data_IF_639446341948
#
_entry.id   IF_639446341948
#
_cell.length_a   1.000
_cell.length_b   1.000
_cell.length_c   1.000
_cell.angle_alpha   90.00
_cell.angle_beta   90.00
_cell.angle_gamma   90.00
#
_symmetry.space_group_name_H-M   'P 1'
#
loop_
_entity.id
_entity.type
_entity.pdbx_description
1 polymer ?
#
# COMPACT_ATOMS: atom_id res chain seq x y z
N UNK A 1 -6.36 -17.67 -8.35
CA UNK A 1 -6.21 -16.86 -9.55
C UNK A 1 -5.06 -16.92 -10.09
N UNK A 2 -4.30 -16.93 -11.02
CA UNK A 2 -2.92 -17.12 -11.10
C UNK A 2 -2.34 -15.26 -11.45
N UNK A 3 -1.23 -15.37 -11.30
CA UNK A 3 -0.99 -13.42 -11.62
C UNK A 3 -0.62 -13.48 -12.78
N UNK A 4 -1.36 -12.05 -13.70
CA UNK A 4 -1.46 -11.73 -14.80
C UNK A 4 -0.62 -11.96 -15.49
N UNK A 5 -0.57 -12.03 -17.11
CA UNK A 5 0.99 -12.40 -17.77
C UNK A 5 1.29 -10.59 -17.94
N UNK A 6 1.00 -9.65 -17.84
CA UNK A 6 1.29 -8.17 -18.06
C UNK A 6 2.27 -7.85 -16.37
N UNK A 7 1.91 -8.56 -15.74
CA UNK A 7 2.45 -8.59 -14.37
C UNK A 7 3.72 -9.56 -14.27
N UNK A 8 3.59 -10.34 -14.79
CA UNK A 8 4.82 -11.39 -14.90
C UNK A 8 5.45 -10.26 -16.27
N UNK A 9 5.55 -10.33 -17.20
CA UNK A 9 6.03 -9.52 -17.73
C UNK A 9 6.79 -8.30 -17.30
N UNK A 10 6.23 -7.07 -16.89
CA UNK A 10 6.64 -6.12 -16.08
C UNK A 10 7.46 -6.27 -14.93
N UNK A 11 7.65 -7.39 -13.87
CA UNK A 11 8.85 -7.94 -13.39
C UNK A 11 9.55 -7.70 -14.04
N UNK A 12 9.74 -8.68 -15.14
CA UNK A 12 11.07 -9.18 -16.01
C UNK A 12 11.51 -8.07 -16.69
N UNK A 13 10.50 -7.22 -16.87
CA UNK A 13 11.30 -6.19 -17.80
C UNK A 13 12.00 -4.82 -16.56
N UNK A 14 11.07 -4.93 -15.41
CA UNK A 14 12.04 -3.92 -14.53
C UNK A 14 13.46 -4.10 -14.14
N UNK A 15 13.62 -5.38 -14.15
CA UNK A 15 15.02 -6.17 -14.29
C UNK A 15 15.90 -5.83 -15.62
N UNK A 16 14.92 -6.41 -16.54
CA UNK A 16 16.22 -5.75 -17.45
C UNK A 16 15.83 -4.21 -17.59
N UNK A 17 15.21 -3.48 -17.35
CA UNK A 17 15.62 -1.91 -17.20
C UNK A 17 16.57 -1.64 -15.83
N UNK A 18 17.47 -2.34 -15.10
CA UNK A 18 18.40 -2.04 -14.39
C UNK A 18 17.72 -1.12 -13.05
N UNK A 19 16.71 -1.85 -13.02
CA UNK A 19 15.82 -1.77 -11.10
C UNK A 19 16.61 -3.06 -10.43
N UNK A 20 17.41 -2.58 -9.21
CA UNK A 20 17.47 -3.19 -8.13
C UNK A 20 16.63 -3.23 -7.08
N UNK A 21 16.24 -4.70 -6.25
CA UNK A 21 15.23 -4.36 -5.21
C UNK A 21 16.12 -4.60 -3.93
N UNK A 22 15.52 -4.19 -2.88
CA UNK A 22 15.73 -4.38 -1.78
C UNK A 22 14.66 -3.95 -0.06
N UNK A 23 15.51 -5.48 0.61
CA UNK A 23 14.55 -5.94 1.63
C UNK A 23 15.37 -5.28 2.65
N UNK A 24 14.43 -4.21 3.37
CA UNK A 24 15.16 -3.68 4.79
C UNK A 24 14.38 -4.05 5.84
N UNK A 25 15.37 -4.58 6.70
CA UNK A 25 14.46 -4.85 8.16
C UNK A 25 14.78 -3.89 9.13
N UNK A 26 15.94 -3.05 9.02
CA UNK A 26 16.11 -2.19 10.00
C UNK A 26 16.32 -0.82 9.67
N UNK A 27 16.82 0.21 10.64
CA UNK A 27 17.05 1.28 10.55
C UNK A 27 16.05 2.25 9.85
N UNK A 28 14.65 1.72 10.17
CA UNK A 28 13.96 2.24 8.63
C UNK A 28 13.89 4.25 8.76
N UNK A 29 14.30 4.37 9.74
CA UNK A 29 14.37 5.98 9.97
C UNK A 29 14.95 6.76 8.69
N UNK A 30 16.25 5.83 8.11
CA UNK A 30 17.46 6.10 6.76
C UNK A 30 16.39 7.07 5.70
N UNK A 31 15.23 6.10 5.71
CA UNK A 31 14.86 5.96 4.28
C UNK A 31 13.39 6.55 4.70
N UNK A 32 13.01 7.56 6.22
CA UNK A 32 11.68 8.04 6.29
C UNK A 32 11.94 9.52 5.50
N UNK A 33 12.94 10.08 5.26
CA UNK A 33 12.95 11.22 4.42
C UNK A 33 12.51 11.15 2.60
N UNK A 34 12.93 10.11 1.76
CA UNK A 34 13.02 9.80 0.62
C UNK A 34 11.66 9.58 0.94
N UNK A 35 11.00 7.96 1.59
CA UNK A 35 9.38 7.83 1.73
C UNK A 35 8.24 8.73 1.59
N UNK A 36 8.30 9.97 2.34
CA UNK A 36 7.87 11.07 2.62
C UNK A 36 7.65 11.70 1.27
N UNK A 37 8.55 11.91 0.54
CA UNK A 37 8.96 12.63 -0.67
C UNK A 37 7.90 12.20 -1.80
N UNK A 38 8.45 10.71 -1.72
CA UNK A 38 7.66 9.99 -2.87
C UNK A 38 6.06 9.56 -2.02
N UNK A 39 5.87 9.79 -1.22
CA UNK A 39 4.22 10.01 -0.86
C UNK A 39 4.00 10.92 -0.91
N UNK A 40 4.30 12.07 -0.61
CA UNK A 40 3.59 13.38 -1.56
C UNK A 40 3.89 13.47 -2.70
N UNK A 41 4.66 13.18 -3.50
CA UNK A 41 4.43 13.01 -5.22
C UNK A 41 3.23 11.94 -5.66
N UNK A 42 3.22 11.01 -4.96
CA UNK A 42 2.19 9.93 -4.69
C UNK A 42 0.95 10.56 -4.44
N UNK A 43 0.37 11.39 -3.39
CA UNK A 43 -0.94 11.73 -3.14
C UNK A 43 -1.25 12.74 -4.03
N UNK A 44 -0.39 13.73 -4.70
CA UNK A 44 -0.81 14.80 -5.67
C UNK A 44 -0.70 13.77 -6.95
N UNK A 45 -0.18 12.49 -7.41
CA UNK A 45 -0.04 12.04 -8.47
C UNK A 45 -2.24 11.81 -8.61
N UNK A 46 -2.03 10.82 -7.07
CA UNK A 46 -3.22 10.39 -7.06
C UNK A 46 -4.66 10.85 -6.41
N UNK A 47 -4.31 12.08 -6.38
CA UNK A 47 -5.14 13.24 -5.36
C UNK A 47 -6.09 12.66 -4.23
N UNK A 48 -5.43 12.42 -3.46
CA UNK A 48 -5.28 12.27 -1.98
C UNK A 48 -4.91 13.31 -0.93
N UNK A 49 -5.25 13.51 0.14
CA UNK A 49 -4.31 14.08 1.35
C UNK A 49 -3.87 13.20 2.15
N UNK A 50 -2.18 13.71 2.33
CA UNK A 50 -1.58 13.10 3.26
C UNK A 50 -1.98 13.20 4.68
N UNK A 51 -1.62 12.79 5.68
CA UNK A 51 -1.65 12.75 6.98
C UNK A 51 -0.08 13.58 7.26
N UNK A 52 -0.38 14.29 8.71
CA UNK A 52 1.06 14.75 8.84
C UNK A 52 2.84 14.40 9.00
N UNK A 53 3.19 14.97 8.74
CA UNK A 53 4.50 14.62 8.46
C UNK A 53 5.17 13.61 9.82
N UNK A 54 4.66 13.85 11.26
CA UNK A 54 4.52 13.18 11.76
C UNK A 54 4.58 12.07 12.39
N UNK A 55 3.00 12.04 11.69
CA UNK A 55 2.15 10.54 11.53
C UNK A 55 3.04 9.66 11.04
N UNK A 56 3.43 9.74 9.75
CA UNK A 56 4.19 8.90 9.05
C UNK A 56 5.45 8.31 9.47
N UNK A 57 6.07 9.67 10.48
CA UNK A 57 7.62 9.34 11.28
C UNK A 57 7.56 8.43 12.46
N UNK A 58 6.05 8.67 13.01
CA UNK A 58 6.21 7.87 14.07
C UNK A 58 5.75 6.40 13.84
N UNK A 59 4.93 6.12 12.57
CA UNK A 59 5.05 5.16 11.95
C UNK A 59 5.96 4.10 11.59
N UNK A 60 6.89 4.96 10.78
CA UNK A 60 8.01 4.39 10.57
C UNK A 60 9.40 4.01 11.81
N UNK A 61 9.47 4.71 13.06
CA UNK A 61 9.46 4.41 14.11
C UNK A 61 9.07 3.31 14.93
N UNK A 62 7.71 2.66 15.02
CA UNK A 62 6.59 1.86 15.43
C UNK A 62 7.20 0.88 14.82
N UNK A 63 7.08 0.69 13.44
CA UNK A 63 7.53 -0.11 12.73
C UNK A 63 8.92 -1.22 12.52
N UNK A 64 9.66 -0.19 12.31
CA UNK A 64 11.18 -0.54 13.27
C UNK A 64 11.68 -1.52 13.96
N UNK A 65 10.47 -1.63 14.95
CA UNK A 65 10.64 -2.32 16.44
C UNK A 65 9.77 -3.56 16.85
N UNK A 66 9.30 -3.84 15.37
CA UNK A 66 7.93 -5.10 15.32
C UNK A 66 8.68 -6.24 14.07
N UNK A 67 7.65 -7.18 13.97
CA UNK A 67 8.15 -7.68 12.76
C UNK A 67 7.56 -7.02 11.60
N UNK A 68 8.28 -6.51 10.65
CA UNK A 68 7.76 -5.63 9.60
C UNK A 68 9.29 -5.48 8.37
N UNK A 69 9.19 -5.34 7.32
CA UNK A 69 10.00 -4.79 6.80
C UNK A 69 10.24 -3.69 5.62
N UNK A 70 10.62 -2.93 5.51
CA UNK A 70 10.50 -2.11 4.01
C UNK A 70 10.93 -3.11 2.64
N UNK A 71 10.13 -3.10 1.13
CA UNK A 71 10.77 -2.98 -0.03
C UNK A 71 11.07 -2.24 -0.69
N UNK A 72 12.22 -2.07 -1.20
CA UNK A 72 12.59 -0.95 -2.05
C UNK A 72 12.95 -1.13 -3.22
N UNK A 73 12.82 -0.12 -4.55
CA UNK A 73 13.16 -0.47 -5.62
C UNK A 73 13.93 0.73 -5.87
N UNK A 74 15.18 0.56 -6.47
CA UNK A 74 15.82 1.47 -7.07
C UNK A 74 16.56 1.28 -8.29
N UNK A 75 16.61 2.37 -9.38
CA UNK A 75 17.88 2.58 -10.20
C UNK A 75 18.69 3.76 -10.45
N UNK A 76 19.92 2.60 -10.04
CA UNK A 76 21.32 3.23 -10.12
C UNK A 76 21.48 3.62 -8.37
N UNK A 77 21.67 5.00 -7.72
CA UNK A 77 21.37 4.98 -6.75
C UNK A 77 20.19 5.81 -6.15
N UNK A 78 18.87 5.71 -6.66
CA UNK A 78 18.35 6.58 -6.91
C UNK A 78 17.16 5.21 -6.54
N UNK A 79 16.43 5.59 -5.34
CA UNK A 79 15.07 5.38 -4.90
C UNK A 79 14.04 5.66 -5.52
N UNK A 80 13.30 4.84 -6.20
CA UNK A 80 11.87 5.08 -6.88
C UNK A 80 10.38 4.47 -6.24
N UNK A 81 10.71 3.68 -5.48
CA UNK A 81 9.84 3.20 -4.73
C UNK A 81 10.22 2.82 -3.22
N UNK A 82 8.81 2.58 -2.48
CA UNK A 82 9.43 2.33 -0.78
C UNK A 82 7.49 1.65 -0.68
N UNK A 83 7.83 0.50 -0.31
CA UNK A 83 6.80 -0.20 0.24
C UNK A 83 7.31 -0.52 1.81
N UNK A 84 6.07 -0.79 2.35
CA UNK A 84 5.81 -1.21 4.23
C UNK A 84 4.87 -1.85 4.33
N UNK A 85 5.58 -3.17 4.94
CA UNK A 85 4.81 -4.07 5.23
C UNK A 85 5.30 -4.79 6.77
N UNK A 86 3.97 -5.50 6.98
CA UNK A 86 3.75 -5.29 8.76
C UNK A 86 3.61 -6.83 8.44
N UNK A 87 4.30 -7.77 9.43
CA UNK A 87 4.19 -9.13 9.52
C UNK A 87 3.48 -9.47 10.84
N UNK A 88 1.78 -9.81 11.07
CA UNK A 88 0.96 -10.24 12.13
C UNK A 88 0.15 -11.74 11.57
N UNK A 89 0.54 -12.47 12.73
CA UNK A 89 0.46 -14.12 12.27
C UNK A 89 1.37 -14.83 11.03
N UNK A 90 0.21 -15.49 10.26
CA UNK A 90 1.18 -15.56 8.76
C UNK A 90 0.05 -14.71 7.66
N UNK A 91 -0.03 -13.51 8.32
CA UNK A 91 -0.31 -12.51 6.64
C UNK A 91 0.92 -11.40 6.84
N UNK A 92 1.60 -11.33 5.60
CA UNK A 92 1.99 -9.56 5.46
C UNK A 92 1.42 -8.61 4.58
N UNK A 93 1.53 -7.64 6.07
CA UNK A 93 0.46 -6.95 5.12
C UNK A 93 1.16 -5.28 4.79
N UNK A 94 0.84 -5.25 3.71
CA UNK A 94 1.02 -3.65 2.86
C UNK A 94 -0.04 -3.03 2.97
N UNK A 95 0.95 -1.78 4.03
CA UNK A 95 0.06 -1.11 4.97
C UNK A 95 0.06 0.11 3.66
N UNK A 96 1.54 0.94 3.49
CA UNK A 96 1.59 2.21 3.18
C UNK A 96 2.63 1.86 1.86
N UNK A 97 2.65 1.92 0.35
CA UNK A 97 3.36 2.28 -0.73
C UNK A 97 3.44 4.01 -1.23
N UNK A 98 5.06 3.92 -1.40
CA UNK A 98 5.29 5.82 -2.55
C UNK A 98 6.34 5.53 -3.68
N UNK A 99 5.80 5.75 -4.59
CA UNK A 99 6.37 5.76 -5.79
C UNK A 99 7.07 7.09 -6.42
N UNK A 100 7.87 6.93 -7.37
CA UNK A 100 8.23 8.49 -7.61
C UNK A 100 7.68 8.68 -9.20
N UNK A 101 7.25 9.91 -9.79
CA UNK A 101 7.04 10.20 -11.27
C UNK A 101 8.23 10.04 -12.11
N UNK A 102 9.31 10.13 -11.36
CA UNK A 102 10.97 9.26 -12.45
C UNK A 102 10.79 7.99 -12.87
N UNK A 103 11.09 7.99 -14.08
CA UNK A 103 11.48 6.49 -15.10
C UNK A 103 10.48 5.52 -14.60
N UNK A 104 9.10 5.98 -14.62
CA UNK A 104 7.86 4.96 -14.44
C UNK A 104 8.17 3.85 -15.20
N UNK A 105 8.70 4.32 -16.95
CA UNK A 105 8.56 3.24 -17.46
C UNK A 105 9.19 1.93 -17.22
N UNK A 106 9.69 2.27 -16.15
CA UNK A 106 10.72 1.32 -15.45
C UNK A 106 9.66 0.15 -14.72
N UNK A 107 8.92 0.59 -14.36
CA UNK A 107 7.70 -0.66 -14.18
C UNK A 107 8.59 -0.59 -12.25
N UNK A 108 9.05 -0.10 -11.69
CA UNK A 108 9.87 -0.01 -10.04
C UNK A 108 8.89 -0.53 -9.49
N UNK A 109 7.50 -0.58 -9.34
CA UNK A 109 6.34 -0.55 -8.36
C UNK A 109 5.94 -2.21 -8.55
N UNK A 110 6.45 -2.78 -9.80
CA UNK A 110 5.88 -3.75 -9.76
C UNK A 110 7.52 -4.85 -9.50
N UNK A 111 8.24 -4.95 -9.51
CA UNK A 111 9.50 -5.24 -9.31
C UNK A 111 9.51 -5.27 -7.30
N UNK A 112 9.45 -3.84 -6.61
CA UNK A 112 9.26 -3.72 -4.97
C UNK A 112 8.33 -4.80 -4.58
N UNK A 113 6.96 -4.97 -5.10
CA UNK A 113 5.90 -5.90 -4.72
C UNK A 113 6.03 -7.21 -4.52
N UNK A 114 6.82 -7.44 -5.75
CA UNK A 114 7.10 -8.94 -6.08
C UNK A 114 8.53 -9.34 -5.07
N UNK A 115 8.97 -8.56 -4.99
CA UNK A 115 10.01 -8.42 -3.69
C UNK A 115 9.51 -8.39 -2.43
N UNK A 116 9.14 -7.89 -2.26
CA UNK A 116 8.10 -7.94 -0.93
C UNK A 116 7.14 -8.89 -0.87
N UNK A 117 6.41 -9.65 -1.91
CA UNK A 117 5.76 -10.96 -1.70
C UNK A 117 6.82 -12.38 -1.29
N UNK A 118 7.70 -12.18 -2.21
CA UNK A 118 8.97 -13.29 -2.35
C UNK A 118 9.81 -13.39 -0.86
N UNK A 119 9.72 -11.63 -0.04
CA UNK A 119 10.35 -12.06 1.31
C UNK A 119 9.08 -12.85 2.34
N UNK A 120 7.79 -12.25 2.08
CA UNK A 120 6.76 -12.64 2.86
C UNK A 120 6.95 -14.44 2.74
N UNK A 121 7.47 -14.71 1.38
CA UNK A 121 6.49 -16.39 1.60
C UNK A 121 8.01 -16.85 2.42
N UNK A 122 9.38 -16.07 2.30
CA UNK A 122 10.71 -16.67 2.66
C UNK A 122 10.42 -17.15 4.56
N UNK A 123 9.34 -15.73 4.85
CA UNK A 123 9.08 -15.66 6.37
C UNK A 123 7.94 -16.39 6.67
N UNK A 124 7.73 -17.49 5.63
CA UNK A 124 6.66 -18.75 6.07
C UNK A 124 4.97 -17.74 5.76
N UNK A 125 5.01 -16.54 5.37
CA UNK A 125 4.05 -15.72 5.83
C UNK A 125 3.03 -16.50 4.70
N UNK A 126 1.40 -17.20 5.01
CA UNK A 126 0.38 -17.99 4.13
C UNK A 126 -0.25 -16.98 3.21
N UNK A 127 -0.04 -15.55 3.48
CA UNK A 127 -0.83 -14.48 2.67
C UNK A 127 -0.01 -13.28 2.76
N UNK A 128 0.01 -12.40 1.19
CA UNK A 128 0.17 -11.40 1.13
C UNK A 128 -0.87 -10.84 1.06
N UNK A 129 -1.44 -9.64 1.96
CA UNK A 129 -2.58 -8.79 2.15
C UNK A 129 -2.12 -7.13 0.82
N UNK A 130 -2.58 -7.58 -0.04
CA UNK A 130 -2.57 -5.85 -0.29
C UNK A 130 -3.87 -4.83 -0.14
N UNK A 131 -4.49 -5.02 0.61
CA UNK A 131 -5.26 -4.03 1.26
C UNK A 131 -6.62 -3.90 0.44
N UNK A 132 -7.11 -2.64 0.84
CA UNK A 132 -8.58 -2.60 0.20
C UNK A 132 -8.70 -2.40 -1.08
N UNK A 133 -9.72 -2.99 -1.82
CA UNK A 133 -10.01 -2.54 -3.41
C UNK A 133 -11.48 -1.97 -3.41
N UNK A 134 -11.85 -0.81 -4.36
CA UNK A 134 -13.07 -0.35 -4.17
C UNK A 134 -13.81 -1.47 -5.36
N UNK A 135 -15.48 -1.72 -5.19
CA UNK A 135 -16.00 -2.09 -5.31
C UNK A 135 -16.88 -1.79 -6.72
N UNK A 136 -17.75 -2.63 -7.79
CA UNK A 136 -17.65 -2.49 -9.00
C UNK A 136 -18.24 -0.90 -9.49
N UNK A 137 -18.86 0.04 -8.31
CA UNK A 137 -18.91 1.50 -8.92
C UNK A 137 -17.77 1.97 -8.68
N UNK A 138 -17.57 2.53 -10.40
CA UNK A 138 -16.10 3.32 -11.03
C UNK A 138 -16.01 5.24 -10.49
N UNK A 139 -16.47 5.48 -9.49
CA UNK A 139 -16.73 6.91 -9.55
C UNK A 139 -15.72 7.61 -9.39
N UNK A 140 -14.21 6.74 -8.89
CA UNK A 140 -12.72 7.48 -8.26
C UNK A 140 -12.32 6.83 -9.38
N UNK A 141 -11.45 7.48 -10.75
CA UNK A 141 -10.60 6.81 -11.43
C UNK A 141 -9.60 6.66 -10.52
N UNK A 142 -9.02 7.15 -9.32
CA UNK A 142 -7.57 6.79 -8.73
C UNK A 142 -7.40 5.22 -8.43
N UNK A 143 -8.75 5.45 -7.37
CA UNK A 143 -9.41 3.82 -7.08
C UNK A 143 -9.13 2.77 -7.88
N UNK A 144 -10.17 2.98 -8.99
CA UNK A 144 -10.03 2.07 -9.97
C UNK A 144 -8.60 1.86 -10.59
N UNK A 145 -7.77 2.44 -10.70
CA UNK A 145 -6.63 2.39 -11.10
C UNK A 145 -5.75 1.27 -10.02
N UNK A 146 -5.70 1.40 -8.85
CA UNK A 146 -5.03 1.09 -7.86
C UNK A 146 -5.81 -0.30 -7.56
N UNK A 147 -6.83 -0.55 -8.12
CA UNK A 147 -7.88 -1.83 -7.72
C UNK A 147 -7.31 -2.46 -8.87
N UNK A 148 -7.40 -2.19 -10.22
CA UNK A 148 -6.70 -2.97 -11.00
C UNK A 148 -5.58 -3.43 -10.55
N UNK A 149 -4.40 -2.54 -10.52
CA UNK A 149 -3.33 -2.90 -10.19
C UNK A 149 -3.01 -3.87 -9.13
N UNK A 150 -3.76 -3.98 -8.22
CA UNK A 150 -3.79 -4.93 -6.99
C UNK A 150 -4.36 -6.48 -8.01
N UNK A 151 -5.08 -6.41 -8.31
CA UNK A 151 -5.71 -7.70 -8.76
C UNK A 151 -4.90 -8.23 -9.84
N UNK A 152 -4.10 -7.47 -10.54
CA UNK A 152 -2.91 -8.11 -11.67
C UNK A 152 -2.36 -8.91 -11.05
N UNK A 153 -1.61 -8.57 -9.56
CA UNK A 153 -0.95 -9.37 -9.11
C UNK A 153 -1.17 -11.06 -9.00
N UNK A 154 -2.63 -10.99 -8.83
CA UNK A 154 -3.76 -12.09 -8.63
C UNK A 154 -4.32 -12.59 -7.39
N UNK A 155 -4.13 -13.94 -7.13
CA UNK A 155 -4.84 -13.67 -4.82
C UNK A 155 -6.58 -14.07 -5.34
N UNK A 156 -7.05 -13.81 -4.00
CA UNK A 156 -8.05 -13.65 -4.03
C UNK A 156 -9.11 -12.37 -3.50
N UNK A 157 -10.17 -11.73 -4.06
CA UNK A 157 -11.08 -11.16 -2.86
C UNK A 157 -11.56 -11.67 -1.66
N UNK A 158 -11.10 -10.90 -0.84
CA UNK A 158 -12.34 -11.77 0.71
C UNK A 158 -13.25 -10.53 1.31
N UNK A 159 -14.53 -10.52 0.75
CA UNK A 159 -15.61 -9.85 1.40
C UNK A 159 -15.64 -10.29 3.46
N UNK A 160 -15.21 -9.13 3.75
CA UNK A 160 -15.72 -8.83 5.13
C UNK A 160 -16.39 -8.41 5.40
N UNK A 161 -17.52 -8.78 6.65
CA UNK A 161 -18.14 -8.66 7.64
C UNK A 161 -18.54 -7.34 7.13
N UNK A 162 -19.82 -6.61 7.59
CA UNK A 162 -20.18 -5.25 7.31
C UNK A 162 -20.04 -5.00 9.09
N UNK A 163 -20.08 -3.37 9.05
CA UNK A 163 -19.85 -2.82 10.06
C UNK A 163 -20.73 -2.71 11.01
N UNK A 164 -20.40 -3.10 12.00
CA UNK A 164 -22.03 -2.78 13.25
C UNK A 164 -21.38 -1.86 14.28
N UNK A 165 -22.22 -1.33 14.65
CA UNK A 165 -22.46 -0.45 15.92
C UNK A 165 -23.21 -1.09 17.12
N UNK A 166 -22.50 -1.06 18.47
CA UNK A 166 -22.94 -1.41 19.83
C UNK A 166 -23.32 0.27 20.47
N UNK A 167 -24.55 0.37 19.98
CA UNK A 167 -24.66 1.38 20.86
C UNK A 167 -25.25 1.52 21.64
N UNK A 168 -24.08 1.71 22.79
CA UNK A 168 -23.80 2.32 24.31
C UNK A 168 -24.96 3.88 24.63
N UNK A 169 -25.07 4.67 24.03
CA UNK A 169 -25.97 5.46 24.19
C UNK A 169 -27.28 6.13 22.87
N UNK A 170 -28.28 5.90 23.14
CA UNK A 170 -29.41 5.78 21.93
C UNK A 170 -29.29 7.09 21.71
N UNK A 171 -29.44 8.00 22.49
CA UNK A 171 -29.52 9.25 22.47
C UNK A 171 -29.03 9.81 21.20
N UNK A 172 -27.65 9.72 21.70
CA UNK A 172 -26.11 10.47 21.13
C UNK A 172 -26.16 9.50 19.73
N UNK A 173 -26.42 8.39 19.23
CA UNK A 173 -26.44 7.77 18.53
C UNK A 173 -27.33 8.07 17.33
N UNK A 174 -28.68 8.64 18.27
CA UNK A 174 -29.54 9.11 16.71
C UNK A 174 -29.28 10.53 16.79
N UNK A 175 -28.56 11.41 17.02
CA UNK A 175 -28.05 12.76 17.05
C UNK A 175 -26.91 12.76 15.79
N UNK A 176 -26.01 11.48 16.20
CA UNK A 176 -24.87 11.50 15.19
C UNK A 176 -26.09 11.10 13.77
N UNK A 177 -26.62 10.20 14.10
CA UNK A 177 -27.10 9.73 12.30
C UNK A 177 -27.54 10.48 11.77
N UNK A 178 -28.63 11.32 12.66
CA UNK A 178 -29.21 12.79 11.74
C UNK A 178 -28.45 13.66 11.44
N UNK A 179 -27.25 13.97 12.06
CA UNK A 179 -26.11 14.94 11.27
C UNK A 179 -25.60 14.06 10.15
N UNK A 180 -25.78 12.74 10.40
CA UNK A 180 -24.48 12.32 8.54
C UNK A 180 -25.59 12.37 7.58
N UNK A 181 -27.36 12.17 7.93
CA UNK A 181 -28.22 12.48 7.25
C UNK A 181 -28.08 13.62 6.43
N UNK A 182 -27.72 14.94 7.42
CA UNK A 182 -28.59 16.36 6.93
C UNK A 182 -26.98 16.61 6.04
N UNK A 183 -25.88 16.03 6.66
CA UNK A 183 -25.03 15.86 5.73
C UNK A 183 -24.68 15.52 4.00
N UNK A 184 -25.48 13.94 4.06
CA UNK A 184 -25.56 13.71 2.69
C UNK A 184 -26.66 14.66 1.62
N UNK A 185 -27.86 15.60 2.39
CA UNK A 185 -28.40 16.41 1.12
C UNK A 185 -27.97 17.88 0.85
N UNK A 186 -26.55 17.91 1.53
CA UNK A 186 -25.95 19.04 0.50
C UNK A 186 -24.72 18.53 -0.36
#
# INVERSE_FOLDING_TARGET
MEMHEKTRYSIRLAGKKEITTEIITEDFEKYFEVFYKLMTETAKRNGFSLHQKNYYKNIFESLSKINSYLSIAKYKEKILCIYQVVIYGEVANYIYGSSSNEERNRNATYATHWEAIKYAKQLNCNYYNFGGIEKDNLLNKGMVTLTLYKKKFGGKEIAHSDFFDVVVSSFWYRLYNFRKLIKKIK
#
